data_IF_830933437181
#
_entry.id   IF_830933437181
#
_cell.length_a   1.000
_cell.length_b   1.000
_cell.length_c   1.000
_cell.angle_alpha   90.00
_cell.angle_beta   90.00
_cell.angle_gamma   90.00
#
_symmetry.space_group_name_H-M   'P 1'
#
loop_
_entity.id
_entity.type
_entity.pdbx_description
1 polymer ?
#
# COMPACT_ATOMS: atom_id res chain seq x y z
N UNK A 1 12.72 -17.32 0.59
CA UNK A 1 13.56 -16.73 -0.13
C UNK A 1 12.18 -15.40 -0.30
N UNK A 2 12.81 -13.96 0.32
CA UNK A 2 12.09 -12.20 0.53
C UNK A 2 11.78 -12.12 -0.73
N UNK A 3 10.79 -11.92 -1.59
CA UNK A 3 10.48 -11.15 -2.44
C UNK A 3 10.44 -9.45 -1.92
N UNK A 4 11.15 -8.61 -3.36
CA UNK A 4 11.67 -7.20 -3.18
C UNK A 4 10.01 -6.68 -3.73
N UNK A 5 9.60 -5.77 -2.81
CA UNK A 5 8.08 -5.09 -3.12
C UNK A 5 8.76 -3.71 -3.42
N UNK A 6 8.21 -3.25 -4.48
CA UNK A 6 8.36 -1.87 -5.31
C UNK A 6 7.03 -1.10 -4.78
N UNK A 7 7.28 0.02 -4.05
CA UNK A 7 5.95 0.63 -4.05
C UNK A 7 6.52 2.17 -4.79
N UNK A 8 5.80 2.43 -5.54
CA UNK A 8 5.73 3.63 -5.78
C UNK A 8 4.65 4.67 -5.48
N UNK A 9 3.37 4.54 -5.12
CA UNK A 9 2.66 5.28 -4.47
C UNK A 9 2.03 4.82 -3.06
N UNK A 10 1.32 5.27 -2.33
CA UNK A 10 0.80 4.94 -0.96
C UNK A 10 -0.57 5.96 -0.81
N UNK A 11 -1.30 4.63 -1.13
CA UNK A 11 -2.84 5.25 -1.00
C UNK A 11 -3.20 4.76 0.46
N UNK A 12 -3.72 6.01 1.54
CA UNK A 12 -5.29 5.69 2.66
C UNK A 12 -6.43 5.36 1.96
N UNK A 13 -7.03 4.74 2.33
CA UNK A 13 -8.70 4.72 2.20
C UNK A 13 -9.13 3.95 3.49
N UNK A 14 -10.40 4.46 3.70
CA UNK A 14 -11.35 4.31 5.03
C UNK A 14 -12.20 3.15 4.79
N UNK A 15 -12.51 2.34 3.38
CA UNK A 15 -13.21 1.22 3.09
C UNK A 15 -12.18 0.27 2.18
N UNK A 16 -12.38 -0.81 1.83
CA UNK A 16 -11.50 -1.93 1.29
C UNK A 16 -11.78 -1.81 -0.23
N UNK A 17 -11.01 -1.51 -1.03
CA UNK A 17 -11.62 -0.65 -2.33
C UNK A 17 -11.25 -2.35 -3.08
N UNK A 18 -12.65 -2.08 -3.89
CA UNK A 18 -13.13 -3.44 -5.18
C UNK A 18 -11.94 -3.15 -6.22
N UNK A 19 -11.69 -1.90 -6.43
CA UNK A 19 -10.72 -1.15 -8.10
C UNK A 19 -9.71 -0.46 -7.22
N UNK A 20 -8.38 -1.17 -7.90
CA UNK A 20 -7.30 -0.19 -7.53
C UNK A 20 -7.16 1.64 -8.12
N UNK A 21 -7.18 2.18 -7.09
CA UNK A 21 -7.70 3.91 -6.73
C UNK A 21 -6.55 4.52 -8.06
N UNK A 22 -5.45 3.67 -8.56
CA UNK A 22 -5.10 4.43 -9.11
C UNK A 22 -4.66 3.77 -10.86
N UNK A 23 -5.11 2.32 -11.30
CA UNK A 23 -5.49 2.30 -12.19
C UNK A 23 -6.89 1.60 -12.65
N UNK A 24 -8.05 1.83 -11.99
CA UNK A 24 -9.37 1.57 -11.85
C UNK A 24 -9.57 0.08 -12.29
N UNK A 25 -8.64 -0.52 -11.91
CA UNK A 25 -9.03 -2.11 -12.29
C UNK A 25 -8.66 -3.10 -11.02
N UNK A 26 -9.43 -4.06 -10.63
CA UNK A 26 -9.83 -5.10 -9.94
C UNK A 26 -8.28 -6.05 -10.04
N UNK A 27 -7.76 -6.12 -11.53
CA UNK A 27 -6.82 -7.36 -11.86
C UNK A 27 -5.30 -7.19 -11.30
N UNK A 28 -4.85 -7.93 -10.42
CA UNK A 28 -3.94 -7.79 -9.56
C UNK A 28 -3.93 -6.93 -8.20
N UNK A 29 -4.99 -6.80 -7.75
CA UNK A 29 -5.01 -6.68 -6.14
C UNK A 29 -4.63 -7.38 -5.16
N UNK A 30 -3.34 -7.66 -4.81
CA UNK A 30 -3.16 -8.60 -3.69
C UNK A 30 -2.69 -8.38 -2.10
N UNK A 31 -2.69 -9.20 -1.30
CA UNK A 31 -2.74 -8.97 0.11
C UNK A 31 -1.32 -9.08 0.35
N UNK A 32 0.29 -8.15 0.43
CA UNK A 32 1.39 -8.14 0.67
C UNK A 32 1.90 -8.61 2.23
N UNK A 33 2.68 -9.02 2.78
CA UNK A 33 2.72 -9.46 3.46
C UNK A 33 4.12 -7.92 4.54
N UNK A 34 2.89 -6.67 4.18
CA UNK A 34 3.41 -5.28 4.48
C UNK A 34 2.69 -5.27 5.58
N UNK A 35 3.46 -4.58 6.63
CA UNK A 35 2.75 -3.81 7.76
C UNK A 35 2.89 -2.48 7.69
N UNK A 36 2.09 -1.93 8.16
CA UNK A 36 2.28 0.03 8.29
C UNK A 36 2.00 0.13 9.96
N UNK A 37 2.88 0.16 10.54
CA UNK A 37 3.02 -0.06 12.00
C UNK A 37 2.30 1.54 12.93
N UNK A 38 2.39 2.70 12.00
CA UNK A 38 1.41 3.49 13.16
C UNK A 38 0.45 2.99 12.76
N UNK A 39 -0.48 2.81 12.00
CA UNK A 39 -2.16 2.09 11.64
C UNK A 39 -2.52 1.26 12.10
N UNK A 40 -1.65 -0.03 12.03
CA UNK A 40 -1.70 -1.54 11.95
C UNK A 40 -2.83 -1.72 10.83
N UNK A 41 -3.09 -1.00 10.19
CA UNK A 41 -3.95 -1.04 9.09
C UNK A 41 -4.07 -1.99 8.12
N UNK A 42 -4.55 -2.67 7.22
CA UNK A 42 -4.58 -3.76 6.60
C UNK A 42 -3.82 -3.03 5.13
N UNK A 43 -2.97 -3.73 5.01
CA UNK A 43 -2.84 -3.19 3.28
C UNK A 43 -3.23 -4.10 2.36
N UNK A 44 -2.99 -3.53 1.02
CA UNK A 44 -3.44 -4.41 -0.09
C UNK A 44 -1.86 -3.87 -1.40
N UNK A 45 -1.53 -4.31 -1.98
CA UNK A 45 -0.42 -3.98 -3.34
C UNK A 45 -1.25 -4.19 -4.17
N UNK A 46 -1.28 -2.99 -5.22
CA UNK A 46 -1.17 -3.04 -6.50
C UNK A 46 -0.26 -3.82 -7.48
N UNK A 47 0.19 -5.17 -7.56
CA UNK A 47 1.57 -5.05 -8.37
C UNK A 47 1.62 -4.60 -10.22
N UNK A 48 0.41 -4.02 -10.66
CA UNK A 48 0.26 -3.40 -11.99
C UNK A 48 0.84 -1.69 -11.49
N UNK A 49 0.63 -1.27 -10.65
CA UNK A 49 0.67 0.36 -10.34
C UNK A 49 1.76 0.47 -9.24
N UNK A 50 2.34 -0.39 -8.66
CA UNK A 50 3.52 -0.46 -7.62
C UNK A 50 2.70 0.92 -6.42
N UNK A 51 1.44 0.37 -6.53
CA UNK A 51 0.49 1.46 -5.31
C UNK A 51 0.09 0.57 -4.08
N UNK A 52 0.92 1.27 -2.81
CA UNK A 52 -0.01 0.24 -1.71
C UNK A 52 -0.66 1.13 -1.41
N UNK A 53 -2.01 0.59 -1.13
CA UNK A 53 -3.09 0.84 -0.16
C UNK A 53 -3.24 0.79 0.96
N UNK A 54 -3.22 1.17 2.00
CA UNK A 54 -3.30 0.81 3.15
C UNK A 54 -5.07 1.47 3.79
N UNK A 55 -5.44 0.99 4.19
CA UNK A 55 -7.01 0.93 5.18
C UNK A 55 -6.78 1.52 6.30
N UNK A 56 -7.21 2.74 6.53
CA UNK A 56 -7.04 3.23 7.89
C UNK A 56 -7.49 4.72 7.95
N UNK A 57 -8.44 4.75 8.99
CA UNK A 57 -8.90 6.26 9.33
C UNK A 57 -7.94 7.47 9.35
N UNK A 58 -6.66 6.79 9.95
CA UNK A 58 -5.68 7.64 10.47
C UNK A 58 -4.99 8.84 8.88
N UNK A 59 -5.00 10.14 9.39
CA UNK A 59 -4.27 10.45 8.01
C UNK A 59 -3.03 10.79 8.37
N UNK A 60 -2.12 9.44 7.43
CA UNK A 60 -0.52 9.23 7.76
C UNK A 60 -0.23 9.87 6.68
N UNK A 61 0.56 10.93 7.70
CA UNK A 61 1.65 11.84 6.72
C UNK A 61 3.37 11.74 6.50
N UNK A 62 3.27 10.51 7.33
CA UNK A 62 4.41 9.52 7.12
C UNK A 62 3.95 8.35 7.43
N UNK A 63 4.82 7.38 6.77
CA UNK A 63 4.51 5.29 6.66
C UNK A 63 5.65 5.28 7.24
N UNK A 64 5.00 4.15 7.60
CA UNK A 64 6.14 2.95 8.64
C UNK A 64 5.91 1.62 8.03
N UNK A 65 6.98 1.16 7.02
CA UNK A 65 6.59 0.13 6.55
C UNK A 65 7.22 -0.93 6.77
N UNK A 66 6.90 -2.32 7.62
CA UNK A 66 7.33 -3.08 7.71
C UNK A 66 7.32 -4.19 7.01
N UNK A 67 7.78 -5.53 6.50
CA UNK A 67 7.88 -6.92 6.31
C UNK A 67 7.43 -7.82 7.23
N UNK A 68 6.73 -8.88 7.39
CA UNK A 68 6.12 -9.93 8.22
C UNK A 68 6.44 -10.86 7.58
N UNK A 69 7.26 -11.37 6.58
CA UNK A 69 8.02 -12.13 5.49
C UNK A 69 9.87 -12.23 5.57
N UNK A 70 10.08 -11.03 5.88
CA UNK A 70 11.18 -10.69 5.44
C UNK A 70 11.95 -10.69 3.87
N UNK A 71 10.65 -9.97 3.08
CA UNK A 71 10.41 -9.51 1.98
C UNK A 71 11.13 -7.86 2.43
N UNK A 72 11.60 -7.71 1.11
CA UNK A 72 12.56 -6.16 1.12
C UNK A 72 11.65 -5.26 0.41
N UNK A 73 11.29 -4.36 1.60
CA UNK A 73 10.21 -3.47 0.99
C UNK A 73 11.16 -1.94 0.38
N UNK A 74 10.88 -1.78 -1.01
CA UNK A 74 12.17 -0.58 -1.41
C UNK A 74 10.79 1.09 -2.12
N UNK A 75 11.49 1.60 -1.65
CA UNK A 75 9.97 2.61 -1.75
C UNK A 75 10.77 4.00 -2.94
N UNK A 76 10.14 3.59 -4.07
CA UNK A 76 10.61 4.38 -5.03
C UNK A 76 10.46 6.43 -4.98
N UNK A 77 11.97 6.79 -4.92
CA UNK A 77 11.66 8.79 -5.06
C UNK A 77 11.52 8.80 -6.04
N UNK A 78 11.03 10.31 -6.47
CA UNK A 78 9.92 10.59 -5.25
C UNK A 78 8.38 9.75 -5.38
N UNK A 79 8.25 9.54 -3.92
CA UNK A 79 7.08 8.44 -3.55
C UNK A 79 5.79 9.34 -3.02
N UNK A 80 4.93 8.96 -3.59
CA UNK A 80 3.74 10.09 -3.45
C UNK A 80 2.71 9.51 -2.48
N UNK A 81 1.91 10.28 -1.45
CA UNK A 81 1.10 9.85 -0.21
C UNK A 81 -0.31 10.81 -0.34
N UNK A 82 -1.06 9.83 -1.15
CA UNK A 82 -2.45 10.63 -1.32
C UNK A 82 -3.37 9.72 0.21
N UNK A 83 -4.37 10.57 -0.06
CA UNK A 83 -5.46 10.33 0.85
C UNK A 83 -6.88 10.23 -0.16
N UNK A 84 -7.94 8.79 -0.40
CA UNK A 84 -8.47 8.71 -0.85
C UNK A 84 -9.91 8.57 0.19
N UNK A 85 -11.08 9.34 -0.33
CA UNK A 85 -12.58 9.60 0.69
C UNK A 85 -13.56 9.19 -0.62
N UNK A 86 -14.24 8.04 -0.85
CA UNK A 86 -15.32 8.02 -1.39
C UNK A 86 -16.44 7.66 -0.58
#
# INVERSE_FOLDING_TARGET
MGKTIFIKEIITILKEPKLCPTCTKEDRLEQPNIREERSNGKTILCSRCEALIVITNQNLRKVELSSMKGDTIMLKEPHLIRKVTY
#
